data_IF_245377092010
#
_entry.id   IF_245377092010
#
_cell.length_a   1.000
_cell.length_b   1.000
_cell.length_c   1.000
_cell.angle_alpha   90.00
_cell.angle_beta   90.00
_cell.angle_gamma   90.00
#
_symmetry.space_group_name_H-M   'P 1'
#
loop_
_entity.id
_entity.type
_entity.pdbx_description
1 polymer ?
#
# COMPACT_ATOMS: atom_id res chain seq x y z
N UNK A 1 -4.43 -28.45 -10.83
CA UNK A 1 -4.63 -27.39 -9.49
C UNK A 1 -5.11 -26.52 -9.56
N UNK A 2 -6.82 -26.63 -8.68
CA UNK A 2 -7.86 -25.57 -8.67
C UNK A 2 -8.46 -26.07 -7.85
N UNK A 3 -9.02 -24.92 -6.65
CA UNK A 3 -9.02 -23.69 -6.67
C UNK A 3 -8.48 -23.12 -5.56
N UNK A 4 -7.48 -22.15 -5.35
CA UNK A 4 -7.53 -21.17 -3.89
C UNK A 4 -8.71 -20.93 -3.44
N UNK A 5 -9.56 -20.92 -3.86
CA UNK A 5 -11.61 -20.28 -3.99
C UNK A 5 -11.60 -19.79 -2.10
N UNK A 6 -11.52 -20.68 -1.86
CA UNK A 6 -11.52 -20.05 0.28
C UNK A 6 -10.54 -19.16 0.25
N UNK A 7 -9.49 -19.33 -0.04
CA UNK A 7 -8.50 -18.19 0.58
C UNK A 7 -8.82 -16.84 -0.03
N UNK A 8 -9.30 -16.49 -1.22
CA UNK A 8 -9.54 -15.52 -2.16
C UNK A 8 -10.96 -14.98 -1.28
N UNK A 9 -12.23 -15.81 -1.28
CA UNK A 9 -12.85 -15.53 -0.38
C UNK A 9 -13.11 -14.84 0.88
N UNK A 10 -12.33 -15.72 1.98
CA UNK A 10 -11.85 -15.36 3.08
C UNK A 10 -10.98 -14.01 3.42
N UNK A 11 -10.35 -13.90 1.99
CA UNK A 11 -8.97 -12.41 1.75
C UNK A 11 -10.28 -11.07 1.95
N UNK A 12 -11.12 -11.67 0.68
CA UNK A 12 -12.37 -10.50 0.52
C UNK A 12 -13.45 -10.25 1.73
N UNK A 13 -13.49 -11.53 2.65
CA UNK A 13 -14.43 -11.18 3.59
C UNK A 13 -13.28 -10.83 5.10
N UNK A 14 -12.27 -10.41 4.39
CA UNK A 14 -11.41 -9.88 5.75
C UNK A 14 -11.52 -8.40 5.75
N UNK A 15 -11.31 -8.13 4.38
CA UNK A 15 -10.86 -6.62 3.69
C UNK A 15 -12.45 -6.12 3.74
N UNK A 16 -13.62 -6.50 3.40
CA UNK A 16 -14.89 -6.33 3.69
C UNK A 16 -15.39 -6.13 5.17
N UNK A 17 -15.26 -7.01 6.48
CA UNK A 17 -15.47 -6.92 7.61
C UNK A 17 -14.29 -5.74 7.98
N UNK A 18 -13.16 -5.88 7.37
CA UNK A 18 -12.32 -4.31 8.22
C UNK A 18 -13.05 -3.45 7.65
N UNK A 19 -13.24 -2.97 6.58
CA UNK A 19 -13.94 -1.71 5.95
C UNK A 19 -15.00 -1.70 6.95
N UNK A 20 -15.92 -2.66 7.17
CA UNK A 20 -17.53 -2.46 7.74
C UNK A 20 -17.02 -2.25 9.03
N UNK A 21 -16.04 -2.94 9.80
CA UNK A 21 -15.66 -2.54 11.19
C UNK A 21 -15.27 -1.19 11.40
N UNK A 22 -14.55 -0.28 10.71
CA UNK A 22 -14.50 0.91 10.54
C UNK A 22 -15.49 2.01 10.06
N UNK A 23 -15.89 1.54 9.43
CA UNK A 23 -17.28 2.54 9.45
C UNK A 23 -18.03 1.87 10.59
N UNK A 24 -18.50 1.14 11.59
CA UNK A 24 -19.08 1.04 12.55
C UNK A 24 -18.65 1.77 13.57
N UNK A 25 -17.41 1.57 13.51
CA UNK A 25 -17.03 1.69 14.94
C UNK A 25 -15.21 2.67 14.40
N UNK A 26 -15.71 3.77 13.96
CA UNK A 26 -14.57 5.54 13.93
C UNK A 26 -14.34 5.51 15.26
N UNK A 27 -14.87 5.87 16.22
CA UNK A 27 -13.83 5.99 17.50
C UNK A 27 -13.24 5.20 17.88
N UNK A 28 -13.71 3.70 18.19
CA UNK A 28 -12.52 2.90 18.56
C UNK A 28 -11.60 2.89 17.17
N UNK A 29 -11.80 2.74 16.29
CA UNK A 29 -10.49 2.34 15.19
C UNK A 29 -10.00 3.99 14.85
N UNK A 30 -9.27 4.74 15.86
CA UNK A 30 -8.96 5.84 15.48
C UNK A 30 -7.45 5.56 15.73
N UNK A 31 -6.57 6.79 15.15
CA UNK A 31 -4.91 6.82 14.84
C UNK A 31 -4.32 7.04 16.39
N UNK A 32 -5.05 7.53 16.99
CA UNK A 32 -4.70 8.78 17.95
C UNK A 32 -4.31 7.84 19.59
N UNK A 33 -4.36 6.40 19.32
CA UNK A 33 -3.60 5.51 20.26
C UNK A 33 -1.94 5.66 19.80
N UNK A 34 -1.80 5.96 18.82
CA UNK A 34 -0.39 6.03 18.15
C UNK A 34 0.25 7.31 19.08
N UNK A 35 -0.24 8.62 19.00
CA UNK A 35 -0.01 9.74 20.00
C UNK A 35 0.35 9.07 21.58
N UNK A 36 -0.87 8.89 22.24
CA UNK A 36 -0.39 8.73 23.91
C UNK A 36 0.41 7.07 23.72
N UNK A 37 1.35 6.61 22.59
CA UNK A 37 1.75 5.54 22.64
C UNK A 37 3.24 6.08 22.48
N UNK A 38 2.79 6.95 21.84
CA UNK A 38 4.58 7.98 21.14
C UNK A 38 5.41 8.39 22.85
N UNK A 39 4.37 9.09 22.98
CA UNK A 39 4.74 9.76 24.49
C UNK A 39 5.26 9.01 25.62
N UNK A 40 4.55 7.96 25.41
CA UNK A 40 5.23 6.91 26.28
C UNK A 40 6.64 6.21 26.04
N UNK A 41 6.21 5.55 25.12
CA UNK A 41 7.74 5.10 24.18
C UNK A 41 7.35 4.96 22.29
N UNK A 42 8.31 6.45 22.20
CA UNK A 42 8.26 6.79 21.06
C UNK A 42 8.64 5.63 19.77
N UNK A 43 9.81 5.03 20.07
CA UNK A 43 10.11 3.68 19.13
C UNK A 43 8.95 2.57 19.15
N UNK A 44 8.41 2.51 20.11
CA UNK A 44 7.38 1.15 20.01
C UNK A 44 6.14 1.49 19.00
N UNK A 45 5.70 2.91 19.29
CA UNK A 45 4.57 3.69 18.32
C UNK A 45 5.42 3.51 16.91
N UNK A 46 6.74 3.73 16.66
CA UNK A 46 6.98 3.75 15.49
C UNK A 46 7.02 2.03 14.23
N UNK A 47 7.23 1.66 15.61
CA UNK A 47 7.13 -0.45 15.11
C UNK A 47 5.53 -0.43 14.90
N UNK A 48 5.28 -0.04 15.37
CA UNK A 48 3.54 0.11 15.58
C UNK A 48 2.97 0.61 14.21
N UNK A 49 3.60 1.47 14.10
CA UNK A 49 3.27 2.33 12.73
C UNK A 49 3.59 1.96 11.34
N UNK A 50 4.56 1.15 11.41
CA UNK A 50 5.38 0.51 10.25
C UNK A 50 4.64 -0.83 10.34
N UNK A 51 3.69 -1.83 11.07
CA UNK A 51 3.32 -2.68 11.47
C UNK A 51 1.92 -2.66 10.28
N UNK A 52 1.40 -1.02 11.30
CA UNK A 52 0.47 -1.15 10.33
C UNK A 52 0.38 -0.73 8.58
N UNK A 53 1.25 -0.10 8.45
CA UNK A 53 1.56 0.72 7.08
C UNK A 53 1.68 -0.76 6.14
N UNK A 54 2.72 -1.61 7.01
CA UNK A 54 2.91 -2.90 6.08
C UNK A 54 1.82 -4.23 5.97
N UNK A 55 0.77 -4.03 6.87
CA UNK A 55 -0.35 -4.65 6.96
C UNK A 55 -1.23 -4.23 6.01
N UNK A 56 -1.77 -3.09 5.42
CA UNK A 56 -2.39 -2.31 5.00
C UNK A 56 -2.81 -2.58 3.65
N UNK A 57 -1.65 -2.94 2.90
CA UNK A 57 -1.92 -3.18 1.48
C UNK A 57 -2.68 -4.41 1.20
N UNK A 58 -3.49 -5.48 2.51
CA UNK A 58 -4.04 -6.66 1.98
C UNK A 58 -5.22 -6.05 1.89
N UNK A 59 -5.40 -4.92 2.61
CA UNK A 59 -6.59 -4.03 2.75
C UNK A 59 -7.02 -2.86 1.69
N UNK A 60 -6.35 -2.97 1.07
CA UNK A 60 -6.63 -1.93 -0.49
C UNK A 60 -6.68 -0.22 0.38
N UNK A 61 -6.31 0.04 1.78
CA UNK A 61 -6.60 1.33 2.39
C UNK A 61 -5.58 2.07 2.09
N UNK A 62 -5.99 3.54 1.48
CA UNK A 62 -5.04 4.47 1.17
C UNK A 62 -3.89 4.74 2.42
N UNK A 63 -3.01 4.90 1.94
CA UNK A 63 -1.92 5.60 2.71
C UNK A 63 -1.73 6.72 3.21
N UNK A 64 -2.42 7.65 3.13
CA UNK A 64 -2.60 8.96 2.91
C UNK A 64 -2.71 9.38 4.95
N UNK A 65 -4.11 8.70 5.14
CA UNK A 65 -4.59 8.90 6.35
C UNK A 65 -3.69 8.67 7.30
N UNK A 66 -2.83 7.54 7.41
CA UNK A 66 -1.98 7.57 8.08
C UNK A 66 -0.37 7.94 7.93
N UNK A 67 0.02 8.32 7.00
CA UNK A 67 0.93 9.21 6.46
C UNK A 67 1.19 10.78 7.15
N UNK A 68 -0.62 11.24 7.00
CA UNK A 68 -1.10 12.56 8.11
C UNK A 68 -1.46 12.47 8.91
N UNK A 69 -1.74 11.59 10.11
CA UNK A 69 -1.48 11.23 11.29
C UNK A 69 0.05 11.30 11.91
N UNK A 70 0.92 10.36 11.01
CA UNK A 70 2.06 10.33 11.46
C UNK A 70 2.89 11.71 11.14
N UNK A 71 2.47 12.76 10.43
CA UNK A 71 3.11 14.04 10.32
C UNK A 71 2.63 14.50 11.57
N UNK A 72 1.83 14.57 12.37
CA UNK A 72 1.73 15.17 13.75
C UNK A 72 2.34 14.62 14.89
N UNK A 73 2.80 13.50 15.18
CA UNK A 73 3.01 12.15 15.70
C UNK A 73 4.86 12.63 15.59
N UNK A 74 5.23 12.19 14.51
CA UNK A 74 6.55 11.88 14.51
C UNK A 74 7.75 12.65 13.87
N UNK A 75 8.72 12.51 14.11
CA UNK A 75 10.01 13.26 13.37
C UNK A 75 9.72 13.28 12.15
N UNK A 76 9.96 14.23 11.29
CA UNK A 76 9.89 14.11 9.64
C UNK A 76 10.45 13.25 9.01
N UNK A 77 12.19 12.74 9.01
CA UNK A 77 13.01 12.54 8.42
C UNK A 77 12.36 11.15 8.79
N UNK A 78 12.09 10.88 10.25
CA UNK A 78 12.02 9.34 10.78
C UNK A 78 11.01 8.67 9.99
N UNK A 79 9.46 9.59 10.16
CA UNK A 79 8.65 9.67 9.73
C UNK A 79 8.78 8.90 7.94
N UNK A 80 9.08 9.54 7.22
CA UNK A 80 9.55 9.56 5.59
C UNK A 80 9.95 7.75 5.66
N UNK A 81 11.40 7.81 6.50
CA UNK A 81 11.93 6.42 6.27
C UNK A 81 11.20 5.18 6.86
N UNK A 82 10.44 4.99 8.00
CA UNK A 82 9.15 4.06 8.12
C UNK A 82 8.17 4.34 7.64
N UNK A 83 7.60 4.86 6.72
CA UNK A 83 6.41 5.05 5.84
C UNK A 83 7.13 4.12 4.93
N UNK A 84 8.17 4.90 3.88
CA UNK A 84 8.78 4.39 2.91
C UNK A 84 9.31 2.78 2.90
N UNK A 85 9.54 2.46 4.59
CA UNK A 85 9.92 1.07 5.06
C UNK A 85 8.63 0.19 4.83
N UNK A 86 7.38 0.73 4.88
CA UNK A 86 5.99 0.28 5.30
C UNK A 86 5.73 0.07 4.00
N UNK A 87 5.83 1.27 3.11
CA UNK A 87 4.97 0.96 1.86
C UNK A 87 5.67 -0.73 0.90
N UNK A 88 7.09 -0.30 0.99
CA UNK A 88 7.76 -1.23 0.14
C UNK A 88 7.53 -2.76 0.86
N UNK A 89 7.27 -2.97 2.32
CA UNK A 89 6.96 -3.94 3.27
C UNK A 89 5.62 -4.48 2.78
N UNK A 90 4.37 -3.03 2.49
CA UNK A 90 3.20 -3.73 2.32
C UNK A 90 2.65 -4.29 0.74
N UNK A 91 3.68 -3.59 0.19
CA UNK A 91 4.33 -4.08 -1.73
C UNK A 91 4.56 -5.26 -1.70
N UNK A 92 5.95 -5.62 -1.05
CA UNK A 92 6.37 -7.10 -1.32
C UNK A 92 5.07 -8.31 -0.89
N UNK A 93 4.30 -7.93 0.56
CA UNK A 93 3.69 -8.96 0.75
C UNK A 93 2.06 -8.94 0.15
N UNK A 94 1.53 -7.52 -0.48
CA UNK A 94 0.86 -8.02 -2.02
C UNK A 94 1.14 -8.88 -3.24
N UNK A 95 2.56 -8.63 -3.37
CA UNK A 95 3.08 -9.17 -4.26
C UNK A 95 3.02 -10.51 -4.40
N UNK A 96 3.09 -10.79 -3.34
CA UNK A 96 3.44 -12.59 -2.70
C UNK A 96 2.06 -12.75 -2.88
N UNK A 97 1.47 -12.28 -2.09
CA UNK A 97 -0.38 -12.86 -1.58
C UNK A 97 -1.27 -12.72 -3.29
N UNK A 98 -0.97 -12.15 -3.91
CA UNK A 98 -1.41 -12.20 -5.52
C UNK A 98 -1.09 -13.41 -6.02
N UNK A 99 0.16 -13.31 -5.92
CA UNK A 99 0.58 -14.92 -6.97
C UNK A 99 0.35 -15.98 -5.82
N UNK A 100 0.17 -15.67 -4.23
CA UNK A 100 -0.50 -17.11 -3.62
C UNK A 100 -1.86 -17.38 -4.46
N UNK A 101 -2.79 -16.23 -4.16
CA UNK A 101 -4.05 -16.38 -5.06
C UNK A 101 -4.58 -16.47 -6.13
N UNK A 102 -3.46 -16.51 -7.12
CA UNK A 102 -3.53 -17.28 -8.11
C UNK A 102 -3.98 -16.09 -9.34
N UNK A 103 -4.19 -15.00 -9.27
CA UNK A 103 -4.67 -13.95 -9.68
C UNK A 103 -4.36 -13.96 -11.01
N UNK A 104 -3.05 -14.52 -11.47
CA UNK A 104 -2.43 -14.58 -12.90
C UNK A 104 -3.41 -15.77 -13.17
N UNK A 105 -3.35 -16.75 -12.93
CA UNK A 105 -4.66 -17.64 -13.76
C UNK A 105 -5.88 -17.07 -13.84
N UNK A 106 -6.52 -16.75 -12.87
CA UNK A 106 -8.06 -15.75 -12.97
C UNK A 106 -8.44 -15.11 -14.09
N UNK A 107 -7.07 -13.91 -14.12
CA UNK A 107 -7.25 -13.21 -15.01
C UNK A 107 -7.30 -13.18 -16.54
N UNK A 108 -5.85 -14.13 -17.12
CA UNK A 108 -5.82 -14.90 -17.99
C UNK A 108 -6.81 -15.33 -18.49
N UNK A 109 -7.36 -16.44 -17.61
CA UNK A 109 -8.75 -17.00 -18.34
C UNK A 109 -10.10 -16.21 -18.39
N UNK A 110 -10.49 -15.48 -17.61
CA UNK A 110 -11.72 -14.73 -17.25
C UNK A 110 -11.46 -13.54 -18.38
N UNK A 111 -9.97 -12.61 -18.09
CA UNK A 111 -10.42 -11.60 -18.71
C UNK A 111 -9.21 -11.39 -20.03
N UNK A 112 -8.53 -12.73 -21.15
CA UNK A 112 -7.50 -12.16 -21.43
C UNK A 112 -7.17 -11.62 -22.50
N UNK A 113 -8.54 -10.74 -23.15
CA UNK A 113 -8.23 -9.63 -24.26
C UNK A 113 -7.64 -8.69 -23.49
N UNK A 114 -8.31 -8.14 -21.90
CA UNK A 114 -8.10 -6.46 -21.28
C UNK A 114 -6.36 -6.89 -20.84
N UNK A 115 -6.19 -8.34 -20.18
CA UNK A 115 -4.93 -8.56 -19.52
C UNK A 115 -4.18 -8.74 -20.86
N UNK A 116 -4.10 -9.16 -22.19
CA UNK A 116 -3.10 -8.59 -23.35
C UNK A 116 -2.74 -7.34 -23.48
N UNK A 117 -3.86 -6.63 -23.42
CA UNK A 117 -4.03 -4.96 -23.57
C UNK A 117 -2.83 -4.41 -22.91
N UNK A 118 -3.55 -4.41 -21.80
CA UNK A 118 -2.24 -3.75 -20.80
C UNK A 118 -1.31 -4.57 -20.89
N UNK A 119 -0.63 -5.67 -20.83
CA UNK A 119 0.06 -6.29 -20.77
C UNK A 119 1.27 -5.74 -21.99
N UNK A 120 0.85 -5.54 -23.27
CA UNK A 120 1.27 -5.41 -24.52
C UNK A 120 1.65 -3.09 -24.05
N UNK A 121 0.95 -2.81 -23.75
CA UNK A 121 0.63 -1.62 -23.29
C UNK A 121 2.02 -1.04 -22.08
N UNK A 122 2.22 -1.82 -21.15
CA UNK A 122 3.40 -2.49 -20.42
C UNK A 122 4.59 -3.50 -20.85
N UNK A 123 4.59 -3.71 -22.23
CA UNK A 123 5.63 -4.28 -22.39
C UNK A 123 6.46 -3.17 -23.00
N UNK A 124 7.95 -3.04 -22.90
CA UNK A 124 8.82 -1.99 -22.24
C UNK A 124 8.67 -0.62 -21.83
N UNK A 125 7.53 -0.32 -21.39
CA UNK A 125 6.97 0.77 -20.33
C UNK A 125 7.07 0.63 -18.86
N UNK A 126 7.23 -0.98 -18.46
CA UNK A 126 6.60 -1.23 -16.86
C UNK A 126 7.02 -0.50 -16.13
N UNK A 127 8.06 -0.47 -15.77
CA UNK A 127 8.95 0.89 -14.38
C UNK A 127 8.28 2.31 -14.78
N UNK A 128 8.53 2.94 -15.68
CA UNK A 128 7.96 4.35 -15.84
C UNK A 128 6.47 3.91 -15.38
N UNK A 129 5.63 3.55 -16.20
CA UNK A 129 3.68 3.11 -15.71
C UNK A 129 4.02 3.43 -14.04
N UNK A 130 4.65 2.14 -13.57
CA UNK A 130 4.47 1.82 -12.10
C UNK A 130 4.95 3.22 -11.47
N UNK A 131 5.93 4.05 -11.44
CA UNK A 131 6.07 5.19 -11.06
C UNK A 131 5.12 6.10 -11.41
N UNK A 132 4.44 6.69 -12.18
CA UNK A 132 3.58 7.42 -12.70
C UNK A 132 2.28 6.77 -11.68
N UNK A 133 2.17 5.67 -11.57
CA UNK A 133 1.05 4.95 -11.02
C UNK A 133 0.86 5.24 -9.49
N UNK A 134 2.44 5.05 -9.01
CA UNK A 134 2.40 5.34 -7.64
C UNK A 134 3.02 7.01 -7.22
N UNK A 135 2.84 7.71 -7.82
CA UNK A 135 3.13 9.34 -7.77
C UNK A 135 1.59 10.19 -7.74
N UNK A 136 0.39 8.93 -8.51
CA UNK A 136 -1.09 9.61 -8.29
C UNK A 136 -1.42 9.12 -7.00
N UNK A 137 -1.74 10.48 -6.35
CA UNK A 137 -2.24 10.62 -5.11
C UNK A 137 -3.16 9.18 -4.53
N UNK A 138 -4.43 9.34 -6.04
CA UNK A 138 -5.78 8.87 -5.83
C UNK A 138 -6.16 7.37 -6.07
N UNK A 139 -4.61 6.66 -6.31
CA UNK A 139 -4.44 5.51 -6.98
C UNK A 139 -4.06 4.78 -5.86
N UNK A 140 -4.75 3.97 -5.87
CA UNK A 140 -4.00 2.66 -4.53
C UNK A 140 -2.90 2.23 -5.01
N UNK A 141 -1.53 2.47 -5.04
CA UNK A 141 -0.23 1.83 -5.03
C UNK A 141 0.01 0.63 -5.06
N UNK A 142 -1.07 -0.13 -3.95
CA UNK A 142 -1.25 -1.53 -3.95
C UNK A 142 -1.66 -2.00 -5.06
N UNK A 143 -2.88 -1.58 -5.87
CA UNK A 143 -2.98 -2.40 -7.47
C UNK A 143 -2.01 -2.37 -8.02
N UNK A 144 -1.31 -1.41 -8.50
CA UNK A 144 -0.53 -1.61 -9.53
C UNK A 144 1.04 -2.75 -9.22
N UNK A 145 1.23 -3.02 -7.85
CA UNK A 145 1.61 -4.49 -7.42
C UNK A 145 1.20 -5.84 -7.71
N UNK A 146 -0.53 -5.19 -7.54
CA UNK A 146 -1.36 -6.71 -8.07
C UNK A 146 -1.58 -6.73 -9.42
N UNK A 147 -1.45 -5.61 -10.42
CA UNK A 147 -1.08 -5.82 -11.56
C UNK A 147 0.38 -6.67 -11.75
N UNK A 148 0.97 -5.85 -11.55
CA UNK A 148 2.64 -6.21 -11.75
C UNK A 148 2.69 -7.57 -11.86
N UNK A 149 2.57 -8.26 -10.44
CA UNK A 149 2.31 -9.86 -9.90
C UNK A 149 1.62 -10.48 -11.05
N UNK A 150 0.39 -10.08 -11.14
CA UNK A 150 -0.32 -11.05 -12.23
C UNK A 150 0.15 -11.01 -13.38
N UNK A 151 0.86 -9.92 -14.04
CA UNK A 151 1.73 -9.81 -15.47
C UNK A 151 2.93 -10.62 -15.28
N UNK A 152 3.20 -11.18 -13.94
CA UNK A 152 4.87 -12.01 -13.86
C UNK A 152 6.03 -10.90 -14.18
N UNK A 153 5.73 -9.43 -14.15
CA UNK A 153 6.56 -8.45 -13.85
C UNK A 153 7.76 -8.89 -12.68
N UNK A 154 8.83 -8.50 -12.48
CA UNK A 154 10.04 -8.63 -11.11
C UNK A 154 9.46 -8.42 -9.96
N UNK A 155 9.30 -8.43 -9.19
CA UNK A 155 8.87 -8.06 -7.77
C UNK A 155 9.78 -6.43 -7.71
N UNK A 156 11.20 -6.68 -7.52
CA UNK A 156 11.88 -5.79 -8.13
C UNK A 156 11.90 -3.83 -8.40
N UNK A 157 11.24 -4.91 -9.84
CA UNK A 157 10.68 -3.40 -10.96
C UNK A 157 9.59 -2.94 -9.98
N UNK A 158 8.67 -3.87 -9.63
CA UNK A 158 7.53 -2.92 -8.69
C UNK A 158 7.97 -2.39 -7.79
N UNK A 159 8.81 -2.90 -7.13
CA UNK A 159 9.37 -2.08 -5.90
C UNK A 159 10.17 -0.66 -5.85
N UNK A 160 11.09 -0.54 -7.17
CA UNK A 160 11.90 0.61 -7.87
C UNK A 160 10.78 1.36 -7.90
N UNK A 161 9.63 0.85 -8.60
CA UNK A 161 8.83 1.91 -9.08
C UNK A 161 7.60 2.66 -8.37
N UNK A 162 7.57 1.66 -7.23
CA UNK A 162 7.04 2.02 -6.26
C UNK A 162 7.52 3.23 -5.57
N UNK A 163 8.67 2.53 -4.85
CA UNK A 163 10.12 3.78 -4.43
C UNK A 163 9.94 5.02 -4.88
N UNK A 164 10.15 5.39 -6.42
CA UNK A 164 10.66 6.29 -6.71
C UNK A 164 9.48 7.00 -6.81
N UNK A 165 8.33 6.69 -7.07
CA UNK A 165 6.92 7.26 -7.12
C UNK A 165 6.49 8.15 -5.79
N UNK A 166 6.63 7.21 -4.96
CA UNK A 166 5.86 7.02 -3.82
C UNK A 166 6.94 8.35 -2.77
N UNK A 167 8.51 8.46 -3.32
CA UNK A 167 9.07 8.66 -2.32
C UNK A 167 8.75 10.17 -2.44
N UNK A 168 8.52 10.97 -4.09
CA UNK A 168 8.32 12.25 -4.33
C UNK A 168 7.00 12.62 -3.94
N UNK A 169 6.03 11.77 -3.53
CA UNK A 169 4.72 12.18 -3.34
C UNK A 169 4.98 12.25 -1.46
N UNK A 170 5.35 11.23 -1.02
CA UNK A 170 5.66 10.91 0.68
C UNK A 170 6.21 12.33 0.98
N UNK A 171 7.20 12.70 0.46
CA UNK A 171 7.82 13.89 0.88
C UNK A 171 7.71 15.18 0.85
N UNK A 172 6.75 15.28 -0.43
CA UNK A 172 5.89 16.62 -0.28
C UNK A 172 5.08 16.55 0.54
N UNK A 173 4.25 15.56 0.71
CA UNK A 173 3.23 15.52 1.75
C UNK A 173 3.76 16.02 2.95
N UNK A 174 4.55 15.32 3.15
CA UNK A 174 5.28 15.18 4.82
C UNK A 174 6.02 16.88 5.06
N UNK A 175 6.91 17.10 4.15
CA UNK A 175 7.31 18.18 4.20
C UNK A 175 6.54 19.58 4.15
N UNK A 176 6.21 20.00 3.31
CA UNK A 176 4.70 20.44 2.97
C UNK A 176 3.78 20.84 4.51
N UNK A 177 2.86 19.15 4.78
CA UNK A 177 2.43 19.79 6.40
C UNK A 177 3.42 20.13 7.25
N UNK A 178 4.35 19.77 7.28
CA UNK A 178 5.48 20.15 8.57
C UNK A 178 5.58 21.89 8.40
N UNK A 179 5.64 22.40 7.27
CA UNK A 179 5.93 23.75 7.23
C UNK A 179 4.58 24.55 7.61
N UNK A 180 3.58 23.72 6.63
CA UNK A 180 1.92 24.23 7.42
C UNK A 180 1.76 24.72 8.38
N UNK A 181 2.78 23.59 9.46
CA UNK A 181 2.04 23.66 10.91
C UNK A 181 2.59 24.24 11.84
N UNK A 182 3.91 24.94 11.26
CA UNK A 182 4.73 25.83 11.58
C UNK A 182 4.70 27.11 11.73
N UNK A 183 3.98 27.62 10.76
CA UNK A 183 3.64 29.04 10.45
C UNK A 183 2.28 29.66 11.33
#
# INVERSE_FOLDING_TARGET
MTPKKPAFYLWLLLVAGGITAYFLYPDEINILFLEDLSEKDYYMALIIYFLLLSARGLTMIPSTPLLLAGVLIFDPLELFIVNMAGILSSSTIVYYLSKFLGFDSYFETKHGKYFRRIRRSLTDKELPVIVGWSFFPLVPTDLIVYVGSSLKIPLLKCLLGVFVGESVLNAFYIFSTNLLLKL
#
